data_IF_770262747920
#
_entry.id   IF_770262747920
#
_cell.length_a   1.000
_cell.length_b   1.000
_cell.length_c   1.000
_cell.angle_alpha   90.00
_cell.angle_beta   90.00
_cell.angle_gamma   90.00
#
_symmetry.space_group_name_H-M   'P 1'
#
loop_
_entity.id
_entity.type
_entity.pdbx_description
1 polymer ?
#
# COMPACT_ATOMS: atom_id res chain seq x y z
N UNK A 1 11.07 -4.99 10.69
CA UNK A 1 9.63 -4.22 10.52
C UNK A 1 9.29 -4.70 9.36
N UNK A 2 7.51 -4.97 8.88
CA UNK A 2 7.53 -4.92 7.72
C UNK A 2 5.93 -3.89 7.86
N UNK A 3 6.06 -2.89 7.65
CA UNK A 3 4.83 -1.59 7.79
C UNK A 3 4.34 -1.10 6.27
N UNK A 4 2.92 -1.07 6.30
CA UNK A 4 2.27 -0.96 5.22
C UNK A 4 1.41 0.20 5.30
N UNK A 5 1.04 1.17 5.10
CA UNK A 5 -0.41 2.05 4.89
C UNK A 5 -0.69 2.78 3.73
N UNK A 6 -2.12 3.27 3.84
CA UNK A 6 -2.35 3.87 2.39
C UNK A 6 -1.58 5.25 1.89
N UNK A 7 -0.96 5.48 2.63
CA UNK A 7 -0.29 6.91 2.24
C UNK A 7 0.61 7.28 3.07
N UNK A 8 2.05 7.65 2.60
CA UNK A 8 3.54 7.87 3.03
C UNK A 8 3.23 8.46 4.66
N UNK A 9 2.55 9.66 4.78
CA UNK A 9 2.57 10.23 6.19
C UNK A 9 2.56 9.59 7.01
N UNK A 10 0.74 8.39 6.75
CA UNK A 10 0.45 7.53 7.48
C UNK A 10 1.86 6.20 7.89
N UNK A 11 2.69 5.75 6.88
CA UNK A 11 3.87 4.89 6.89
C UNK A 11 4.85 5.40 7.83
N UNK A 12 4.82 6.76 7.51
CA UNK A 12 6.11 7.95 8.25
C UNK A 12 5.84 7.61 9.62
N UNK A 13 4.58 7.72 10.05
CA UNK A 13 3.79 8.06 11.64
C UNK A 13 4.27 6.93 12.46
N UNK A 14 3.87 5.64 11.61
CA UNK A 14 4.36 4.52 12.18
C UNK A 14 5.48 4.11 12.37
N UNK A 15 6.67 4.05 11.34
CA UNK A 15 7.45 3.79 11.61
C UNK A 15 8.43 4.43 12.41
N UNK A 16 8.25 5.96 12.58
CA UNK A 16 8.94 6.95 13.44
C UNK A 16 8.20 6.37 15.17
N UNK A 17 6.86 5.85 15.16
CA UNK A 17 6.86 5.75 16.82
C UNK A 17 7.33 4.56 17.25
N UNK A 18 7.57 3.19 16.38
CA UNK A 18 7.80 2.33 16.73
C UNK A 18 9.26 2.55 16.87
N UNK A 19 10.34 3.13 15.61
CA UNK A 19 11.84 3.41 16.26
C UNK A 19 12.05 4.62 17.92
N UNK A 20 10.98 5.56 17.79
CA UNK A 20 11.64 6.01 19.20
C UNK A 20 11.10 5.21 20.23
N UNK A 21 10.06 4.23 19.96
CA UNK A 21 9.68 3.25 21.59
C UNK A 21 10.75 2.38 21.46
N UNK A 22 11.41 1.88 20.25
CA UNK A 22 12.26 0.85 20.23
C UNK A 22 13.81 1.53 21.10
N UNK A 23 14.17 2.93 20.60
CA UNK A 23 15.20 3.52 21.21
C UNK A 23 15.38 4.22 22.54
N UNK A 24 14.30 4.87 22.79
CA UNK A 24 13.78 4.73 24.57
C UNK A 24 13.83 3.69 25.52
N UNK A 25 13.50 2.42 25.13
CA UNK A 25 13.77 1.00 25.68
C UNK A 25 15.43 0.60 25.28
N UNK A 26 15.76 0.17 24.97
CA UNK A 26 17.37 0.12 24.06
C UNK A 26 18.02 1.28 25.38
N UNK A 27 18.18 2.60 25.45
CA UNK A 27 18.82 3.57 26.56
C UNK A 27 18.68 3.20 27.86
N UNK A 28 17.21 3.10 28.21
CA UNK A 28 16.66 2.38 29.43
C UNK A 28 17.56 1.01 30.26
N UNK A 29 17.53 0.04 29.21
CA UNK A 29 18.17 -1.62 29.27
C UNK A 29 19.78 -1.60 29.09
N UNK A 30 20.39 0.22 28.25
CA UNK A 30 21.84 0.05 28.02
C UNK A 30 22.00 -0.80 27.21
N UNK A 31 20.99 -1.23 25.97
CA UNK A 31 20.96 -1.90 25.01
C UNK A 31 21.42 -1.12 23.90
N UNK A 32 22.14 -1.49 22.83
CA UNK A 32 22.86 -0.80 21.50
C UNK A 32 21.44 -1.58 20.47
N UNK A 33 20.88 -0.31 19.80
CA UNK A 33 20.10 -0.25 19.08
C UNK A 33 20.89 0.22 17.35
N UNK A 34 20.60 -0.29 16.35
CA UNK A 34 20.88 0.04 15.23
C UNK A 34 19.68 -0.40 14.48
N UNK A 35 19.38 0.60 13.43
CA UNK A 35 17.91 0.45 12.70
C UNK A 35 18.26 1.09 11.19
N UNK A 36 18.06 0.12 10.36
CA UNK A 36 17.93 0.34 8.87
C UNK A 36 17.08 -0.48 8.26
N UNK A 37 16.42 0.83 6.89
CA UNK A 37 15.50 0.11 5.66
C UNK A 37 16.14 -0.33 4.69
N UNK A 38 16.28 -1.46 4.85
CA UNK A 38 16.40 -2.43 4.00
C UNK A 38 15.98 -2.06 2.78
N UNK A 39 14.66 -2.05 2.38
CA UNK A 39 13.58 -2.04 1.48
C UNK A 39 12.81 -1.12 1.46
N UNK A 40 12.13 -0.50 0.52
CA UNK A 40 11.10 0.75 0.41
C UNK A 40 10.71 0.91 -0.83
N UNK A 41 9.15 0.54 -1.11
CA UNK A 41 8.81 0.92 -2.19
C UNK A 41 7.60 1.57 -1.73
N UNK A 42 7.21 3.03 -2.44
CA UNK A 42 6.51 4.11 -2.48
C UNK A 42 4.94 3.83 -2.57
N UNK A 43 4.10 4.38 -2.31
CA UNK A 43 2.27 4.00 -2.83
C UNK A 43 2.59 4.41 -4.27
N UNK A 44 1.83 3.73 -5.01
CA UNK A 44 1.84 2.84 -6.16
C UNK A 44 0.32 3.16 -6.66
N UNK A 45 -0.04 4.48 -7.28
CA UNK A 45 -1.41 5.05 -7.59
C UNK A 45 -0.92 4.20 -9.39
N UNK A 46 -2.64 3.59 -9.97
CA UNK A 46 -2.52 2.98 -11.28
C UNK A 46 -3.80 4.14 -11.93
N UNK A 47 -3.48 4.15 -13.19
CA UNK A 47 -4.34 5.00 -14.00
C UNK A 47 -5.94 4.58 -13.66
N UNK A 48 -7.07 5.64 -13.36
CA UNK A 48 -8.28 5.38 -13.22
C UNK A 48 -8.97 4.49 -14.32
N UNK A 49 -8.34 5.08 -15.76
CA UNK A 49 -9.49 4.36 -16.79
C UNK A 49 -9.60 3.06 -16.95
N UNK A 50 -8.35 2.47 -16.86
CA UNK A 50 -8.74 0.52 -16.67
C UNK A 50 -9.40 0.20 -15.46
N UNK A 51 -9.35 0.67 -14.30
CA UNK A 51 -10.31 0.33 -12.77
C UNK A 51 -12.04 0.47 -13.33
N UNK A 52 -12.10 1.79 -14.20
CA UNK A 52 -13.46 2.26 -14.27
C UNK A 52 -13.88 1.40 -15.97
N UNK A 53 -13.29 1.35 -16.61
CA UNK A 53 -13.43 0.33 -17.57
C UNK A 53 -13.49 -1.00 -16.70
N UNK A 54 -13.17 -1.42 -15.89
CA UNK A 54 -13.33 -3.09 -15.45
C UNK A 54 -14.67 -3.24 -14.34
N UNK A 55 -15.03 -1.79 -13.88
CA UNK A 55 -16.24 -1.74 -13.16
C UNK A 55 -17.24 -1.54 -13.99
N UNK A 56 -16.94 -1.20 -15.45
CA UNK A 56 -18.48 -0.71 -16.09
C UNK A 56 -18.51 -2.25 -16.86
N UNK A 57 -17.54 -3.03 -17.40
CA UNK A 57 -17.40 -4.19 -17.88
C UNK A 57 -18.58 -5.02 -16.71
N UNK A 58 -18.13 -5.19 -15.70
CA UNK A 58 -18.49 -6.10 -14.40
C UNK A 58 -19.89 -5.47 -14.23
N UNK A 59 -19.98 -4.39 -14.16
CA UNK A 59 -21.47 -3.71 -13.83
C UNK A 59 -22.59 -3.84 -14.84
N UNK A 60 -22.48 -4.26 -16.34
CA UNK A 60 -23.29 -4.56 -17.61
C UNK A 60 -23.50 -6.43 -17.64
N UNK A 61 -22.28 -7.00 -17.54
CA UNK A 61 -22.48 -8.36 -17.67
C UNK A 61 -23.32 -9.04 -17.24
N UNK A 62 -23.30 -8.61 -16.04
CA UNK A 62 -23.68 -9.92 -14.56
C UNK A 62 -25.74 -10.54 -14.92
N UNK A 63 -25.75 -11.33 -15.30
CA UNK A 63 -27.21 -11.57 -15.23
C UNK A 63 -27.53 -11.63 -14.00
N UNK A 64 -26.90 -12.02 -12.94
CA UNK A 64 -27.31 -11.55 -11.30
C UNK A 64 -27.24 -10.14 -10.74
N UNK A 65 -26.71 -9.31 -11.73
CA UNK A 65 -25.83 -8.05 -11.40
C UNK A 65 -27.28 -6.33 -12.10
N UNK A 66 -27.81 -6.78 -12.08
CA UNK A 66 -29.02 -5.36 -11.97
C UNK A 66 -28.64 -4.59 -10.64
N UNK A 67 -27.64 -3.57 -10.86
CA UNK A 67 -27.58 -2.80 -9.52
C UNK A 67 -26.05 -3.33 -8.83
N UNK A 68 -24.94 -3.79 -9.38
CA UNK A 68 -23.92 -4.11 -8.82
C UNK A 68 -23.06 -3.05 -8.42
N UNK A 69 -22.97 -2.16 -7.86
CA UNK A 69 -21.35 -1.80 -7.35
C UNK A 69 -20.20 -1.62 -7.15
N UNK A 70 -19.15 -1.99 -8.21
CA UNK A 70 -17.95 -2.67 -8.08
C UNK A 70 -17.10 -1.81 -7.02
N UNK A 71 -17.25 -2.28 -5.77
CA UNK A 71 -16.02 -1.94 -4.85
C UNK A 71 -14.74 -1.54 -5.57
N UNK A 72 -13.78 -0.22 -5.31
CA UNK A 72 -12.59 0.00 -5.81
C UNK A 72 -11.29 -0.48 -4.00
N UNK A 73 -10.51 -1.79 -4.20
CA UNK A 73 -10.41 -1.66 -2.70
C UNK A 73 -8.57 -1.73 -3.08
N UNK A 74 -8.15 -1.21 -2.83
CA UNK A 74 -6.60 -0.89 -2.64
C UNK A 74 -6.16 -2.55 -2.10
N UNK A 75 -4.37 -2.76 -2.74
CA UNK A 75 -4.02 -4.15 -2.49
C UNK A 75 -3.14 -3.52 -1.35
N UNK A 76 -2.17 -4.53 -0.19
CA UNK A 76 -1.49 -4.53 0.12
C UNK A 76 -0.39 -5.16 -0.15
N UNK A 77 -0.23 -6.27 -1.12
CA UNK A 77 0.48 -6.80 -1.64
C UNK A 77 1.02 -6.08 -2.70
N UNK A 78 2.64 -6.93 -2.91
CA UNK A 78 3.60 -6.51 -3.73
C UNK A 78 3.25 -7.24 -5.36
N UNK A 79 3.06 -6.29 -6.45
CA UNK A 79 2.83 -7.12 -7.88
C UNK A 79 3.62 -6.55 -9.04
N UNK A 80 3.82 -7.62 -9.94
CA UNK A 80 4.64 -6.47 -10.97
C UNK A 80 3.75 -6.07 -11.93
N UNK A 81 2.52 -5.57 -11.43
CA UNK A 81 1.59 -4.34 -11.38
C UNK A 81 2.33 -3.15 -11.33
N UNK A 82 2.65 -3.16 -9.99
CA UNK A 82 3.17 -1.91 -9.41
C UNK A 82 4.66 -1.21 -9.89
N UNK A 83 5.15 -2.54 -10.48
CA UNK A 83 6.70 -2.48 -11.13
C UNK A 83 6.60 -1.64 -12.12
N UNK A 84 5.78 -2.16 -13.09
CA UNK A 84 4.76 -2.12 -14.84
C UNK A 84 4.62 -0.71 -14.91
N UNK A 85 3.48 0.08 -13.80
CA UNK A 85 2.70 1.56 -13.63
C UNK A 85 3.54 2.63 -14.58
N UNK A 86 4.74 2.32 -14.37
CA UNK A 86 5.63 3.52 -14.43
C UNK A 86 5.70 3.45 -15.64
N UNK A 87 5.73 2.44 -16.66
CA UNK A 87 5.83 2.11 -18.38
C UNK A 87 4.72 1.96 -19.25
N UNK A 88 3.76 1.40 -18.40
CA UNK A 88 2.50 1.07 -19.31
C UNK A 88 1.39 1.38 -18.07
N UNK A 89 0.15 1.87 -18.97
CA UNK A 89 -0.83 2.12 -18.59
C UNK A 89 -1.70 1.01 -17.72
N UNK A 90 -1.40 0.81 -16.73
CA UNK A 90 -2.17 -0.44 -15.25
C UNK A 90 -3.21 0.49 -14.57
#
# INVERSE_FOLDING_TARGET
LDSRAADQATLDTVVTGVEKAAREYAEAQGVELDVVRESFTPVVEFEHALRDELARILGKDGERAAGLTVPVLGTGAGHDAGILSGTVPT
#
